data_IF_279980209661
#
_entry.id   IF_279980209661
#
_cell.length_a   1.000
_cell.length_b   1.000
_cell.length_c   1.000
_cell.angle_alpha   90.00
_cell.angle_beta   90.00
_cell.angle_gamma   90.00
#
_symmetry.space_group_name_H-M   'P 1'
#
loop_
_entity.id
_entity.type
_entity.pdbx_description
1 polymer ?
#
# COMPACT_ATOMS: atom_id res chain seq x y z
N UNK A 1 -12.49 -40.31 64.05
CA UNK A 1 -14.29 -40.24 64.09
C UNK A 1 -14.78 -39.78 62.43
N UNK A 2 -15.48 -41.00 61.29
CA UNK A 2 -15.83 -41.10 60.50
C UNK A 2 -16.76 -39.87 60.14
N UNK A 3 -17.10 -39.29 59.22
CA UNK A 3 -17.99 -39.44 58.02
C UNK A 3 -17.80 -39.47 56.49
N UNK A 4 -18.04 -40.29 55.64
CA UNK A 4 -18.13 -40.09 54.45
C UNK A 4 -19.64 -39.46 53.41
N UNK A 5 -19.49 -38.47 52.74
CA UNK A 5 -20.43 -38.67 52.28
C UNK A 5 -19.79 -38.39 50.58
N UNK A 6 -20.42 -39.52 49.75
CA UNK A 6 -20.56 -39.24 48.09
C UNK A 6 -21.86 -38.94 47.74
N UNK A 7 -21.28 -38.43 46.91
CA UNK A 7 -23.04 -37.74 46.13
C UNK A 7 -22.20 -37.94 44.77
N UNK A 8 -23.05 -39.02 43.73
CA UNK A 8 -23.11 -39.17 42.38
C UNK A 8 -23.63 -37.89 41.75
N UNK A 9 -23.47 -37.13 40.77
CA UNK A 9 -23.82 -35.99 39.82
C UNK A 9 -23.79 -36.80 38.35
N UNK A 10 -25.02 -37.11 37.87
CA UNK A 10 -25.29 -37.65 36.73
C UNK A 10 -24.88 -36.21 35.43
N UNK A 11 -24.17 -36.33 34.98
CA UNK A 11 -23.82 -35.57 33.53
C UNK A 11 -24.96 -35.82 32.34
N UNK A 12 -25.88 -35.07 31.93
CA UNK A 12 -26.59 -34.95 30.99
C UNK A 12 -25.98 -35.03 29.86
N UNK A 13 -25.93 -35.27 28.70
CA UNK A 13 -24.95 -34.79 27.27
C UNK A 13 -26.21 -34.06 27.03
N UNK A 14 -26.19 -33.17 26.31
CA UNK A 14 -26.68 -32.70 25.13
C UNK A 14 -26.11 -32.34 24.15
N UNK A 15 -26.44 -33.26 23.28
CA UNK A 15 -26.53 -33.17 21.72
C UNK A 15 -26.58 -32.28 21.05
N UNK A 16 -25.72 -31.22 20.61
CA UNK A 16 -25.49 -30.28 19.55
C UNK A 16 -26.06 -30.76 18.27
N UNK A 17 -27.17 -29.85 17.56
CA UNK A 17 -27.34 -30.71 16.04
C UNK A 17 -26.20 -30.09 15.20
N UNK A 18 -25.45 -31.14 14.38
CA UNK A 18 -24.60 -30.72 13.20
C UNK A 18 -25.57 -29.78 12.43
N UNK A 19 -24.95 -28.48 12.12
CA UNK A 19 -25.34 -27.20 11.11
C UNK A 19 -24.17 -27.62 10.19
N UNK A 20 -24.94 -27.28 8.95
CA UNK A 20 -24.17 -27.43 7.41
C UNK A 20 -22.92 -26.25 7.28
N UNK A 21 -22.03 -26.40 7.35
CA UNK A 21 -20.78 -25.36 6.90
C UNK A 21 -21.36 -24.92 5.71
N UNK A 22 -21.19 -23.40 5.38
CA UNK A 22 -21.24 -23.54 4.30
C UNK A 22 -20.36 -23.51 3.53
N UNK A 23 -19.70 -22.93 2.18
CA UNK A 23 -18.54 -23.54 1.05
C UNK A 23 -17.00 -21.91 1.77
N UNK A 24 -15.99 -22.68 1.91
CA UNK A 24 -15.12 -21.78 1.84
C UNK A 24 -14.94 -21.14 0.88
N UNK A 25 -14.86 -19.40 0.40
CA UNK A 25 -14.71 -19.20 -0.70
C UNK A 25 -15.08 -18.13 -0.89
N UNK A 26 -15.60 -16.92 -0.31
CA UNK A 26 -15.81 -15.48 -0.71
C UNK A 26 -14.73 -14.73 0.14
N UNK A 27 -13.76 -13.63 -0.83
CA UNK A 27 -13.58 -12.71 -1.18
C UNK A 27 -14.21 -11.44 -0.54
N UNK A 28 -14.42 -11.26 0.38
CA UNK A 28 -15.48 -9.96 0.30
C UNK A 28 -14.72 -8.78 0.38
N UNK A 29 -14.91 -7.97 -0.78
CA UNK A 29 -14.23 -6.51 -1.15
C UNK A 29 -15.36 -5.82 -0.17
N UNK A 30 -15.28 -4.47 0.44
CA UNK A 30 -16.05 -4.05 0.84
C UNK A 30 -16.44 -2.83 -0.05
N UNK A 31 -16.97 -3.29 -0.89
CA UNK A 31 -17.75 -2.56 -2.25
C UNK A 31 -18.99 -1.98 -1.62
N UNK A 32 -18.74 -0.53 -1.76
CA UNK A 32 -19.86 0.75 -1.21
C UNK A 32 -20.06 0.70 -2.99
N UNK A 33 -21.92 -0.07 -2.93
CA UNK A 33 -22.26 -0.28 -5.00
C UNK A 33 -22.04 1.36 -5.19
N UNK A 34 -21.11 2.11 -5.79
CA UNK A 34 -21.36 3.27 -6.40
C UNK A 34 -21.97 2.63 -7.83
N UNK A 35 -23.60 2.35 -7.77
CA UNK A 35 -24.54 2.63 -8.88
C UNK A 35 -23.98 4.24 -9.51
N UNK A 36 -23.46 4.16 -10.89
CA UNK A 36 -22.99 5.10 -11.82
C UNK A 36 -24.29 4.43 -12.86
N UNK A 37 -25.16 5.39 -12.78
CA UNK A 37 -26.41 5.18 -13.78
C UNK A 37 -25.47 5.42 -14.99
N UNK A 38 -25.28 4.63 -15.97
CA UNK A 38 -24.69 5.32 -17.62
C UNK A 38 -25.64 5.57 -18.59
N UNK A 39 -25.85 6.86 -18.83
CA UNK A 39 -26.49 7.58 -19.68
C UNK A 39 -25.90 7.36 -20.85
N UNK A 40 -26.59 6.29 -21.40
CA UNK A 40 -26.59 5.80 -22.80
C UNK A 40 -26.85 7.28 -23.51
N UNK A 41 -25.91 8.00 -24.38
CA UNK A 41 -26.10 9.37 -25.51
C UNK A 41 -25.36 8.50 -26.74
N UNK A 42 -26.26 7.93 -27.11
CA UNK A 42 -26.45 7.30 -28.63
C UNK A 42 -26.04 8.81 -29.15
N UNK A 43 -24.75 9.13 -30.20
CA UNK A 43 -24.28 10.18 -31.17
C UNK A 43 -24.87 9.53 -32.64
N UNK A 44 -25.68 9.84 -33.41
CA UNK A 44 -25.75 9.21 -34.75
C UNK A 44 -24.71 9.98 -35.30
N UNK A 45 -23.84 9.37 -36.38
CA UNK A 45 -22.69 10.30 -36.75
C UNK A 45 -23.21 10.05 -38.74
N UNK A 46 -23.39 11.38 -39.07
CA UNK A 46 -24.15 11.84 -40.38
C UNK A 46 -23.04 11.26 -41.11
N UNK A 47 -23.25 10.45 -42.16
CA UNK A 47 -22.44 10.27 -43.27
C UNK A 47 -22.45 11.44 -44.28
N UNK A 48 -21.71 12.33 -44.75
CA UNK A 48 -21.32 13.17 -46.02
C UNK A 48 -20.45 12.59 -46.72
N UNK A 49 -20.89 12.00 -48.11
CA UNK A 49 -20.49 12.08 -48.87
C UNK A 49 -20.14 13.52 -49.99
N UNK A 50 -18.90 13.77 -50.48
CA UNK A 50 -18.57 14.40 -51.33
C UNK A 50 -17.51 13.65 -52.67
N UNK A 51 -18.27 14.10 -54.08
CA UNK A 51 -17.86 13.90 -55.00
C UNK A 51 -16.20 14.14 -55.43
N UNK A 52 -15.74 13.26 -56.12
CA UNK A 52 -14.00 13.53 -56.56
C UNK A 52 -14.74 14.06 -58.24
N UNK A 53 -13.88 15.67 -58.10
CA UNK A 53 -13.34 16.27 -59.40
C UNK A 53 -12.70 15.85 -59.53
N UNK A 54 -11.80 15.32 -60.99
CA UNK A 54 -10.42 15.12 -61.64
C UNK A 54 -10.30 16.70 -62.36
N UNK A 55 -9.10 17.15 -61.96
CA UNK A 55 -8.66 18.21 -63.03
C UNK A 55 -7.43 17.80 -62.98
N UNK A 56 -6.96 17.19 -64.42
CA UNK A 56 -5.89 17.28 -65.10
C UNK A 56 -5.14 18.65 -65.64
N UNK A 57 -3.85 18.90 -64.64
CA UNK A 57 -2.95 20.29 -65.45
C UNK A 57 -1.92 19.92 -65.92
N UNK A 58 -1.37 20.17 -66.48
CA UNK A 58 -0.21 19.86 -67.67
C UNK A 58 0.95 20.81 -66.90
N UNK A 59 2.22 19.70 -66.90
CA UNK A 59 3.38 19.87 -66.05
C UNK A 59 4.00 21.40 -67.16
N UNK A 60 4.57 22.39 -66.23
CA UNK A 60 5.36 23.30 -67.19
C UNK A 60 6.53 23.40 -66.40
N UNK A 61 7.68 23.51 -66.67
CA UNK A 61 9.03 23.01 -65.86
C UNK A 61 9.49 24.59 -65.68
N UNK A 62 9.53 25.35 -64.49
CA UNK A 62 10.35 26.32 -64.18
C UNK A 62 11.25 26.25 -63.13
N UNK A 63 12.43 26.22 -63.29
CA UNK A 63 13.49 25.86 -62.04
C UNK A 63 13.60 27.01 -61.54
N UNK A 64 13.19 26.86 -60.11
CA UNK A 64 13.51 27.86 -59.08
C UNK A 64 14.30 27.70 -57.98
N UNK A 65 14.80 28.19 -57.75
CA UNK A 65 16.12 28.02 -56.36
C UNK A 65 15.42 28.32 -54.95
N UNK A 66 15.10 26.91 -54.39
CA UNK A 66 14.74 26.79 -53.33
C UNK A 66 15.11 27.88 -52.15
N UNK A 67 14.32 28.59 -51.21
CA UNK A 67 14.82 29.06 -50.19
C UNK A 67 14.80 28.36 -49.18
N UNK A 68 16.26 28.29 -48.76
CA UNK A 68 16.89 27.24 -47.62
C UNK A 68 16.02 28.03 -46.22
N UNK A 69 14.71 27.00 -46.36
CA UNK A 69 13.90 27.15 -44.55
C UNK A 69 14.84 27.20 -43.53
N UNK A 70 14.80 28.28 -42.81
CA UNK A 70 15.06 28.36 -41.12
C UNK A 70 14.04 27.52 -40.80
N UNK A 71 14.91 26.33 -40.24
CA UNK A 71 14.34 25.80 -39.03
C UNK A 71 14.14 26.80 -38.05
N UNK A 72 12.87 26.88 -37.52
CA UNK A 72 12.70 27.61 -36.29
C UNK A 72 12.57 26.51 -35.46
N UNK A 73 13.74 26.18 -34.51
CA UNK A 73 13.98 25.22 -32.98
C UNK A 73 12.60 25.45 -32.39
N UNK A 74 11.21 24.97 -32.78
CA UNK A 74 10.60 25.00 -31.41
C UNK A 74 10.79 24.54 -29.84
N UNK A 75 11.29 25.91 -29.47
CA UNK A 75 11.72 25.73 -27.94
C UNK A 75 10.57 24.82 -27.77
N UNK A 76 10.41 23.65 -27.28
CA UNK A 76 9.54 22.74 -26.13
C UNK A 76 9.29 23.90 -24.82
N UNK A 77 7.98 23.58 -25.14
CA UNK A 77 7.31 24.07 -23.52
C UNK A 77 8.13 23.88 -22.94
N UNK A 78 8.54 24.10 -21.63
CA UNK A 78 9.19 23.42 -20.42
C UNK A 78 8.08 22.35 -19.93
N UNK A 79 8.59 20.87 -19.65
CA UNK A 79 7.74 20.33 -19.15
C UNK A 79 7.09 20.38 -17.59
N UNK A 80 5.58 20.28 -17.57
CA UNK A 80 5.20 20.57 -16.18
C UNK A 80 5.57 19.39 -15.73
N UNK A 81 5.92 19.82 -14.43
CA UNK A 81 6.41 18.93 -13.21
C UNK A 81 5.12 18.10 -12.68
N UNK A 82 5.91 16.93 -12.82
CA UNK A 82 5.16 15.88 -12.58
C UNK A 82 4.15 15.80 -11.24
N UNK A 83 3.40 15.81 -11.14
CA UNK A 83 2.33 15.39 -9.74
C UNK A 83 3.24 14.77 -8.82
N UNK A 84 3.01 15.69 -7.37
CA UNK A 84 4.03 14.53 -6.61
C UNK A 84 2.77 13.57 -5.80
N UNK A 85 3.37 12.84 -5.30
CA UNK A 85 2.62 11.34 -4.82
C UNK A 85 2.90 11.72 -3.41
N UNK A 86 2.35 11.66 -1.95
CA UNK A 86 2.58 11.31 -1.18
C UNK A 86 2.16 10.02 -0.47
N UNK A 87 3.42 8.99 0.07
CA UNK A 87 2.97 7.81 0.68
C UNK A 87 3.37 7.48 2.10
N UNK A 88 2.75 6.78 2.67
CA UNK A 88 3.36 6.25 3.80
C UNK A 88 3.14 5.19 4.18
N UNK A 89 4.26 4.78 4.49
CA UNK A 89 4.36 3.43 5.89
C UNK A 89 3.72 3.44 7.03
N UNK A 90 2.94 3.07 7.79
CA UNK A 90 2.88 3.21 9.34
C UNK A 90 1.84 2.13 9.97
N UNK A 91 2.90 0.76 10.75
CA UNK A 91 2.45 0.29 11.61
C UNK A 91 1.21 0.95 12.76
N UNK A 92 0.47 0.17 12.47
CA UNK A 92 -0.94 0.82 13.70
C UNK A 92 -0.83 0.49 14.90
N UNK A 93 0.27 -0.24 15.33
CA UNK A 93 0.25 -1.24 16.45
C UNK A 93 -1.68 -1.54 16.20
N UNK A 94 -1.49 -3.21 16.71
CA UNK A 94 -2.91 -3.86 16.58
C UNK A 94 -3.71 -2.93 17.76
N UNK A 95 -5.48 -2.74 17.86
CA UNK A 95 -6.14 -2.62 18.43
C UNK A 95 -6.07 -3.22 20.26
N UNK A 96 -5.63 -3.16 21.11
CA UNK A 96 -5.99 -4.08 22.10
C UNK A 96 -6.60 -3.06 23.74
N UNK A 97 -6.83 -3.12 24.43
CA UNK A 97 -7.39 -2.52 25.57
C UNK A 97 -6.22 -2.21 26.44
N UNK A 98 -5.24 -2.50 26.25
CA UNK A 98 -4.42 -2.64 27.40
C UNK A 98 -3.57 -0.71 27.78
N UNK A 99 -4.22 -0.62 28.78
CA UNK A 99 -3.77 0.81 29.40
C UNK A 99 -2.23 0.85 29.88
N UNK A 100 -1.81 2.35 29.49
CA UNK A 100 -2.39 3.85 28.82
C UNK A 100 -2.05 3.50 27.37
N UNK A 101 -2.05 3.02 26.57
CA UNK A 101 -2.05 2.44 25.11
C UNK A 101 -2.82 2.02 24.32
N UNK A 102 -4.13 2.39 24.85
CA UNK A 102 -5.31 1.21 24.03
C UNK A 102 -5.58 1.65 23.10
N UNK A 103 -6.65 1.35 21.88
CA UNK A 103 -7.02 1.30 20.89
C UNK A 103 -7.88 2.93 21.06
N UNK A 104 -8.83 2.80 22.41
CA UNK A 104 -9.40 3.91 22.80
C UNK A 104 -8.26 5.04 22.76
N UNK A 105 -7.64 5.26 23.69
CA UNK A 105 -6.63 6.23 23.68
C UNK A 105 -5.99 6.51 22.26
N UNK A 106 -5.43 6.01 21.72
CA UNK A 106 -4.42 6.27 20.66
C UNK A 106 -5.71 6.19 19.18
N UNK A 107 -7.07 6.46 19.38
CA UNK A 107 -7.36 6.62 18.35
C UNK A 107 -7.69 8.02 17.63
N UNK A 108 -8.21 8.89 18.46
CA UNK A 108 -8.30 10.67 18.33
C UNK A 108 -6.81 11.02 18.30
N UNK A 109 -5.37 10.66 18.56
CA UNK A 109 -4.39 10.99 18.12
C UNK A 109 -3.85 10.10 16.90
N UNK A 110 -4.45 8.90 16.19
CA UNK A 110 -4.38 8.81 15.00
C UNK A 110 -4.98 9.44 14.11
N UNK A 111 -6.28 9.68 14.04
CA UNK A 111 -7.17 10.24 13.65
C UNK A 111 -6.82 11.87 12.66
N UNK A 112 -6.33 12.38 14.06
CA UNK A 112 -5.39 14.19 13.68
C UNK A 112 -4.44 13.87 13.01
N UNK A 113 -3.57 12.69 13.49
CA UNK A 113 -2.15 12.43 12.54
C UNK A 113 -2.18 12.42 11.09
N UNK A 114 -3.44 11.70 10.74
CA UNK A 114 -3.67 11.02 9.38
C UNK A 114 -4.68 12.27 8.80
N UNK A 115 -5.63 12.86 9.41
CA UNK A 115 -5.85 14.39 8.54
C UNK A 115 -4.82 15.21 8.56
N UNK A 116 -3.91 15.37 9.18
CA UNK A 116 -2.95 16.34 9.12
C UNK A 116 -1.85 16.37 8.03
N UNK A 117 -1.60 14.59 7.87
CA UNK A 117 -0.31 14.31 7.14
C UNK A 117 -1.32 13.85 5.67
N UNK A 118 -1.99 13.44 6.07
CA UNK A 118 -3.16 13.62 4.12
C UNK A 118 -2.33 12.64 3.17
N UNK A 119 -1.83 11.44 3.47
CA UNK A 119 -1.17 10.91 2.28
C UNK A 119 -1.93 10.63 1.13
N UNK A 120 -1.42 10.06 -0.42
CA UNK A 120 -2.62 9.86 -1.17
C UNK A 120 -2.42 8.15 -1.37
N UNK A 121 -1.26 7.48 -0.37
CA UNK A 121 -1.37 6.10 0.09
C UNK A 121 -0.80 5.84 1.32
N UNK A 122 -1.22 5.04 2.08
CA UNK A 122 -0.88 4.73 3.88
C UNK A 122 -1.33 3.35 3.27
N UNK A 123 0.16 2.46 3.36
CA UNK A 123 0.29 1.01 4.16
C UNK A 123 0.47 1.12 5.21
N UNK A 124 -0.46 0.13 6.02
CA UNK A 124 -0.84 -0.23 7.01
C UNK A 124 -0.23 -1.36 7.48
N UNK A 125 0.35 -1.75 8.80
CA UNK A 125 0.39 -2.92 9.28
C UNK A 125 -0.42 -2.88 11.08
N UNK A 126 -0.37 -4.14 11.20
CA UNK A 126 -0.77 -5.14 12.07
C UNK A 126 -2.69 -4.56 12.77
N UNK A 127 -3.42 -3.93 11.44
CA UNK A 127 -4.46 -2.86 11.22
C UNK A 127 -5.35 -4.65 11.87
N UNK A 128 -6.46 -4.57 13.14
CA UNK A 128 -7.31 -5.30 13.17
C UNK A 128 -8.24 -5.10 12.53
N UNK A 129 -9.14 -5.90 11.41
CA UNK A 129 -10.56 -4.69 11.11
C UNK A 129 -11.67 -4.37 10.99
N UNK A 130 -11.57 -4.33 13.18
CA UNK A 130 -12.85 -3.25 13.00
C UNK A 130 -12.04 -1.68 13.42
N UNK A 131 -10.58 -1.92 13.77
CA UNK A 131 -9.21 -0.62 14.04
C UNK A 131 -9.34 -0.19 12.48
N UNK A 132 -9.34 -0.47 11.46
CA UNK A 132 -9.45 -0.54 9.82
C UNK A 132 -10.87 0.33 9.25
N UNK A 133 -11.88 -0.10 10.07
CA UNK A 133 -13.06 0.51 9.75
C UNK A 133 -13.22 1.80 10.47
N UNK A 134 -12.34 1.87 11.79
CA UNK A 134 -12.42 2.92 12.36
C UNK A 134 -11.71 4.25 12.21
N UNK A 135 -10.56 3.70 11.83
CA UNK A 135 -9.61 4.47 10.45
C UNK A 135 -10.37 4.90 9.31
N UNK A 136 -10.94 4.51 8.45
CA UNK A 136 -11.89 4.94 7.15
C UNK A 136 -13.26 5.76 7.83
N UNK A 137 -13.83 4.95 8.57
CA UNK A 137 -14.67 6.35 9.23
C UNK A 137 -13.83 7.82 9.83
N UNK A 138 -12.91 7.58 10.37
CA UNK A 138 -12.31 8.81 10.92
C UNK A 138 -11.54 9.81 9.40
N UNK A 139 -11.24 8.95 8.56
CA UNK A 139 -10.21 9.24 6.98
C UNK A 139 -11.63 10.08 6.22
N UNK A 140 -12.41 9.88 6.74
CA UNK A 140 -14.00 10.09 5.81
C UNK A 140 -14.06 9.40 4.18
N UNK A 141 -15.05 9.83 3.42
CA UNK A 141 -15.41 9.15 1.99
C UNK A 141 -14.52 9.82 1.46
N UNK A 142 -13.37 10.65 1.49
CA UNK A 142 -12.48 10.44 0.67
C UNK A 142 -11.53 9.60 0.23
N UNK A 143 -11.39 8.66 0.74
CA UNK A 143 -10.22 7.63 1.33
C UNK A 143 -11.08 6.27 1.38
N UNK A 144 -10.44 4.96 0.41
CA UNK A 144 -10.54 3.93 0.81
C UNK A 144 -9.78 2.53 0.93
N UNK A 145 -10.16 1.49 1.24
CA UNK A 145 -8.56 0.33 1.38
C UNK A 145 -9.18 -0.96 0.84
N UNK A 146 -7.67 -1.39 0.69
CA UNK A 146 -7.85 -2.73 0.54
C UNK A 146 -6.76 -3.73 0.79
N UNK A 147 -7.28 -4.70 1.94
CA UNK A 147 -6.76 -6.01 2.28
C UNK A 147 -7.17 -6.88 3.10
N UNK A 148 -6.82 -8.00 3.17
CA UNK A 148 -7.57 -9.07 4.39
C UNK A 148 -6.52 -9.59 5.06
N UNK A 149 -7.04 -9.89 6.01
CA UNK A 149 -6.58 -10.72 7.63
C UNK A 149 -5.37 -11.61 7.36
N UNK A 150 -4.42 -12.00 7.69
CA UNK A 150 -2.95 -12.75 7.82
C UNK A 150 -3.86 -14.44 7.83
N UNK A 151 -5.20 -14.32 8.72
CA UNK A 151 -5.79 -15.35 8.97
C UNK A 151 -6.99 -15.80 7.92
N UNK A 152 -7.19 -15.04 7.00
CA UNK A 152 -8.06 -14.86 5.55
C UNK A 152 -9.35 -13.73 6.07
N UNK A 153 -9.77 -13.71 5.06
CA UNK A 153 -11.31 -11.96 4.83
C UNK A 153 -10.91 -10.91 6.30
N UNK A 154 -11.08 -10.66 7.51
CA UNK A 154 -11.34 -9.98 8.37
C UNK A 154 -11.00 -10.75 9.44
N UNK A 155 -10.15 -11.69 9.50
CA UNK A 155 -9.32 -12.27 10.54
C UNK A 155 -7.89 -11.79 10.92
N UNK A 156 -7.97 -11.57 11.88
CA UNK A 156 -6.16 -11.14 12.76
C UNK A 156 -6.14 -9.93 11.91
N UNK A 157 -4.73 -9.33 12.25
CA UNK A 157 -4.20 -8.13 11.81
C UNK A 157 -3.99 -8.35 10.12
N UNK A 158 -4.13 -7.25 8.94
CA UNK A 158 -3.60 -7.37 7.54
C UNK A 158 -3.13 -6.16 7.52
N UNK A 159 -2.20 -6.42 5.96
CA UNK A 159 -1.31 -5.66 5.47
C UNK A 159 -1.98 -4.03 4.56
N UNK A 160 -3.30 -3.64 4.80
CA UNK A 160 -4.33 -2.73 4.39
C UNK A 160 -3.37 -1.83 3.73
N UNK A 161 -4.16 -1.59 2.50
CA UNK A 161 -3.11 0.08 1.70
C UNK A 161 -4.78 0.61 1.38
N UNK A 162 -4.12 2.05 2.12
CA UNK A 162 -5.48 3.01 2.12
C UNK A 162 -5.04 3.79 1.05
N UNK A 163 -6.06 4.63 0.50
CA UNK A 163 -5.56 5.45 -0.61
C UNK A 163 -6.80 6.28 -0.99
N UNK A 164 -6.52 7.79 -1.19
CA UNK A 164 -7.49 8.70 -1.91
C UNK A 164 -8.46 8.39 -2.97
N UNK A 165 -9.17 8.09 -3.04
CA UNK A 165 -10.15 7.77 -4.12
C UNK A 165 -10.34 8.88 -5.19
N UNK A 166 -10.23 10.26 -5.07
CA UNK A 166 -10.32 11.18 -5.90
C UNK A 166 -8.77 11.57 -6.84
N UNK A 167 -7.68 11.02 -6.13
CA UNK A 167 -6.69 10.87 -7.12
C UNK A 167 -6.55 9.36 -7.55
N UNK A 168 -6.14 8.18 -6.64
CA UNK A 168 -6.02 6.80 -7.01
C UNK A 168 -7.67 5.73 -7.14
N UNK A 169 -7.27 5.54 -8.27
CA UNK A 169 -8.23 4.22 -8.76
C UNK A 169 -7.38 2.99 -8.68
N UNK A 170 -8.43 1.85 -8.21
CA UNK A 170 -7.63 0.54 -8.35
C UNK A 170 -7.78 0.07 -9.44
N UNK A 171 -7.31 -0.38 -9.70
CA UNK A 171 -6.86 -1.72 -11.14
C UNK A 171 -6.63 -3.13 -10.92
N UNK A 172 -6.09 -3.49 -10.27
CA UNK A 172 -5.44 -4.53 -10.02
C UNK A 172 -5.55 -4.56 -8.62
N UNK A 173 -5.42 -5.92 -7.95
CA UNK A 173 -4.97 -6.33 -6.58
C UNK A 173 -4.92 -7.44 -6.14
N UNK A 174 -4.18 -7.42 -5.10
CA UNK A 174 -3.91 -9.48 -4.77
C UNK A 174 -2.82 -9.54 -3.39
N UNK A 175 -3.64 -10.24 -2.24
CA UNK A 175 -2.42 -10.66 -1.32
C UNK A 175 -2.24 -12.12 -0.98
N UNK A 176 -0.72 -12.58 -1.32
CA UNK A 176 -0.38 -13.11 -0.89
C UNK A 176 0.63 -13.97 0.85
N UNK A 177 0.36 -15.31 0.72
CA UNK A 177 1.50 -15.30 2.37
C UNK A 177 2.68 -15.77 1.95
N UNK A 178 3.51 -14.90 2.86
CA UNK A 178 5.06 -15.39 3.03
C UNK A 178 5.54 -16.40 3.35
N UNK A 179 5.24 -18.00 2.80
CA UNK A 179 5.49 -18.84 2.59
C UNK A 179 5.97 -19.70 1.18
N UNK A 180 6.40 -20.90 1.45
CA UNK A 180 6.07 -21.84 0.27
C UNK A 180 5.29 -22.04 -0.35
N UNK A 181 3.75 -21.78 0.13
CA UNK A 181 3.22 -22.09 -0.73
C UNK A 181 2.04 -20.42 -0.56
N UNK A 182 2.52 -19.74 -1.46
CA UNK A 182 1.92 -18.23 -1.27
C UNK A 182 0.60 -18.20 -1.40
N UNK A 183 0.06 -19.14 -2.22
CA UNK A 183 -1.43 -19.02 -2.58
C UNK A 183 -2.57 -19.40 -1.36
N UNK A 184 -2.03 -19.79 -0.49
CA UNK A 184 -2.84 -20.95 0.50
C UNK A 184 -3.11 -19.50 1.99
N UNK A 185 -3.93 -19.62 1.86
CA UNK A 185 -4.57 -18.82 3.43
C UNK A 185 -3.80 -19.34 4.11
N UNK A 186 -3.36 -18.53 5.16
CA UNK A 186 -2.42 -19.26 6.70
C UNK A 186 -1.33 -19.92 6.31
N UNK A 187 -0.75 -19.83 5.04
CA UNK A 187 0.26 -20.53 5.18
C UNK A 187 1.51 -19.77 5.93
N UNK A 188 2.39 -20.66 6.52
CA UNK A 188 3.56 -20.62 7.28
C UNK A 188 4.35 -21.70 7.43
N UNK A 189 5.71 -21.29 6.42
CA UNK A 189 6.25 -22.86 6.09
C UNK A 189 7.52 -22.33 6.72
N UNK A 190 8.13 -21.36 7.20
CA UNK A 190 9.34 -20.49 7.27
C UNK A 190 9.97 -20.38 8.84
N UNK A 191 9.12 -21.10 10.03
CA UNK A 191 8.92 -20.72 11.27
C UNK A 191 8.73 -19.35 11.79
N UNK A 192 7.88 -18.74 10.83
CA UNK A 192 7.21 -16.96 11.58
C UNK A 192 6.42 -17.49 12.78
N UNK A 193 6.39 -16.44 13.46
CA UNK A 193 5.45 -16.05 14.76
C UNK A 193 4.32 -16.72 14.65
N UNK A 194 3.50 -15.66 13.21
CA UNK A 194 2.39 -15.94 12.60
C UNK A 194 2.62 -15.67 11.34
N UNK A 195 1.75 -15.88 10.81
CA UNK A 195 1.52 -15.83 8.92
C UNK A 195 1.65 -15.01 8.60
N UNK A 196 2.12 -14.19 7.30
CA UNK A 196 2.96 -13.03 6.95
C UNK A 196 1.84 -13.15 6.07
N UNK A 197 1.81 -11.71 5.42
CA UNK A 197 1.59 -11.36 3.86
C UNK A 197 1.72 -10.41 3.20
N UNK A 198 1.80 -9.96 1.92
CA UNK A 198 2.03 -9.02 0.95
C UNK A 198 0.63 -8.86 0.43
N UNK A 199 -0.12 -7.37 0.52
CA UNK A 199 -0.93 -6.87 -0.11
C UNK A 199 -0.45 -6.26 -1.20
N UNK A 200 -0.71 -6.51 -2.27
CA UNK A 200 -0.35 -5.20 -3.67
C UNK A 200 -1.36 -5.07 -4.31
N UNK A 201 -1.45 -3.53 -4.72
CA UNK A 201 -2.40 -2.83 -5.56
C UNK A 201 -1.62 -2.01 -6.63
N UNK A 202 -2.23 -2.64 -7.62
CA UNK A 202 -2.07 -1.56 -9.10
C UNK A 202 -2.98 0.02 -9.16
N UNK A 203 -2.49 0.40 -9.04
CA UNK A 203 -3.01 1.85 -8.99
C UNK A 203 -3.13 2.75 -10.42
N UNK A 204 -4.12 3.66 -11.02
CA UNK A 204 -4.14 4.75 -11.89
C UNK A 204 -3.97 5.58 -11.46
N UNK A 205 -3.14 6.77 -11.28
CA UNK A 205 -2.80 8.28 -10.66
C UNK A 205 -3.46 9.00 -11.61
N UNK A 206 -5.19 9.48 -11.33
CA UNK A 206 -5.77 10.22 -12.24
C UNK A 206 -5.66 11.87 -12.22
N UNK A 207 -4.50 12.55 -11.57
CA UNK A 207 -3.57 13.64 -11.75
C UNK A 207 -2.66 13.29 -12.48
N UNK A 208 -1.87 12.14 -12.74
CA UNK A 208 -0.30 12.20 -13.91
C UNK A 208 -1.33 11.25 -15.39
N UNK A 209 -2.28 11.96 -15.53
CA UNK A 209 -2.44 11.25 -17.41
C UNK A 209 -2.94 9.83 -16.66
N UNK A 210 -3.41 9.51 -15.64
CA UNK A 210 -3.60 7.77 -15.65
C UNK A 210 -2.62 7.25 -15.62
N UNK A 211 -1.44 7.55 -15.14
CA UNK A 211 -0.09 6.69 -15.81
C UNK A 211 -0.37 5.32 -14.16
N UNK A 212 0.13 4.44 -14.42
CA UNK A 212 -0.18 3.24 -13.49
C UNK A 212 1.18 3.05 -12.77
N UNK A 213 0.68 2.36 -11.66
CA UNK A 213 2.17 2.12 -10.65
C UNK A 213 1.49 0.92 -9.77
N UNK A 214 2.44 0.42 -9.20
CA UNK A 214 2.30 -0.81 -8.16
C UNK A 214 2.45 -0.14 -6.39
N UNK A 215 1.87 -0.40 -5.53
CA UNK A 215 1.97 -0.57 -4.59
C UNK A 215 1.95 -1.80 -3.61
N UNK A 216 2.93 -1.93 -2.70
CA UNK A 216 2.77 -3.73 -2.19
C UNK A 216 3.59 -3.18 -1.16
N UNK A 217 2.91 -3.97 0.10
CA UNK A 217 2.59 -3.35 1.78
C UNK A 217 2.94 -4.78 2.45
N UNK A 218 3.62 -4.80 3.25
CA UNK A 218 3.78 -5.72 3.72
C UNK A 218 4.42 -6.00 5.56
N UNK A 219 4.33 -6.52 6.41
CA UNK A 219 4.87 -7.13 7.84
C UNK A 219 5.76 -7.86 7.90
N UNK A 220 7.08 -8.11 8.09
CA UNK A 220 8.12 -9.03 8.06
C UNK A 220 7.91 -9.85 9.28
N UNK A 221 8.11 -10.94 9.93
CA UNK A 221 8.03 -11.58 11.13
C UNK A 221 9.29 -10.82 11.84
N UNK A 222 9.06 -10.81 13.63
CA UNK A 222 9.81 -10.29 14.06
C UNK A 222 10.64 -10.96 15.20
N UNK A 223 10.45 -12.43 14.54
CA UNK A 223 11.33 -13.55 15.60
C UNK A 223 12.36 -14.23 14.70
N UNK A 224 11.50 -14.58 13.65
CA UNK A 224 12.76 -15.57 12.86
C UNK A 224 13.49 -14.85 11.37
N UNK A 225 14.46 -14.45 11.99
CA UNK A 225 15.27 -13.97 10.43
C UNK A 225 15.39 -15.10 9.40
N UNK A 226 15.26 -16.57 9.68
CA UNK A 226 15.27 -17.01 8.34
C UNK A 226 13.76 -16.28 7.57
N UNK A 227 12.86 -16.47 8.49
CA UNK A 227 11.47 -15.83 7.55
C UNK A 227 11.84 -14.77 6.99
N UNK A 228 12.37 -13.61 7.99
CA UNK A 228 12.87 -12.72 6.88
C UNK A 228 13.16 -12.61 5.60
N UNK A 229 14.71 -13.39 5.41
CA UNK A 229 15.43 -13.34 4.66
C UNK A 229 14.59 -14.13 3.41
N UNK A 230 13.92 -15.40 3.63
CA UNK A 230 12.63 -16.17 2.63
C UNK A 230 11.98 -15.10 2.64
N UNK A 231 11.30 -14.51 2.99
CA UNK A 231 10.53 -13.18 2.43
C UNK A 231 10.40 -12.17 2.06
N UNK A 232 11.73 -11.69 1.79
CA UNK A 232 12.51 -10.57 1.01
C UNK A 232 12.95 -10.92 -0.28
N UNK A 233 13.21 -12.62 -0.24
CA UNK A 233 13.46 -13.24 -1.87
C UNK A 233 12.24 -13.78 -2.04
N UNK A 234 10.60 -13.74 -1.89
CA UNK A 234 9.60 -13.97 -2.35
C UNK A 234 9.34 -13.05 -2.72
N UNK A 235 9.24 -11.35 -1.87
CA UNK A 235 8.41 -10.46 -2.38
C UNK A 235 9.59 -9.95 -3.60
N UNK A 236 10.55 -9.60 -3.53
CA UNK A 236 11.72 -9.28 -4.70
C UNK A 236 11.36 -10.63 -6.00
N UNK A 237 11.13 -11.33 -6.11
CA UNK A 237 10.86 -12.42 -6.91
C UNK A 237 9.35 -11.69 -7.47
N UNK A 238 8.28 -11.47 -6.61
CA UNK A 238 7.04 -11.11 -7.03
C UNK A 238 6.91 -10.16 -7.64
N UNK A 239 7.48 -8.83 -7.39
CA UNK A 239 7.91 -7.26 -7.78
C UNK A 239 8.85 -7.95 -9.28
N UNK A 240 9.40 -8.74 -9.26
CA UNK A 240 9.64 -9.20 -10.60
C UNK A 240 8.90 -9.77 -12.05
N UNK A 241 7.72 -10.34 -11.14
CA UNK A 241 6.65 -10.49 -12.00
C UNK A 241 5.45 -9.42 -12.20
N UNK A 242 5.84 -8.11 -11.88
CA UNK A 242 5.19 -7.15 -12.20
C UNK A 242 5.33 -6.30 -13.52
N UNK A 243 4.83 -5.53 -14.15
CA UNK A 243 4.53 -5.01 -15.62
C UNK A 243 5.90 -4.05 -15.41
N UNK A 244 7.17 -4.38 -16.21
CA UNK A 244 8.72 -3.89 -15.89
C UNK A 244 8.54 -2.23 -16.11
N UNK A 245 7.69 -1.71 -17.13
CA UNK A 245 7.52 -0.69 -17.10
C UNK A 245 6.95 0.67 -16.22
N UNK A 246 6.57 0.15 -15.10
CA UNK A 246 5.49 0.86 -14.34
C UNK A 246 6.08 0.66 -13.02
N UNK A 247 6.57 1.97 -12.58
CA UNK A 247 6.88 2.10 -10.89
C UNK A 247 6.25 1.11 -9.85
N UNK A 248 7.06 1.26 -8.70
CA UNK A 248 6.91 0.12 -7.78
C UNK A 248 7.35 1.09 -7.12
N UNK A 249 6.64 0.95 -5.76
CA UNK A 249 6.37 1.30 -4.70
C UNK A 249 6.22 0.46 -3.46
N UNK A 250 6.87 0.46 -2.32
CA UNK A 250 6.99 -0.72 -1.47
C UNK A 250 6.84 -0.04 -0.21
N UNK A 251 5.98 -0.56 0.80
CA UNK A 251 5.56 -0.05 2.37
C UNK A 251 6.19 -1.35 3.33
N UNK A 252 6.00 -1.04 4.34
CA UNK A 252 6.21 -2.39 5.52
C UNK A 252 6.83 -1.64 6.88
N UNK A 253 6.96 -2.75 7.80
CA UNK A 253 7.36 -2.89 8.84
C UNK A 253 7.85 -4.13 8.28
N UNK A 254 9.11 -4.20 8.39
CA UNK A 254 10.21 -5.40 7.56
C UNK A 254 10.77 -6.07 9.02
N UNK A 255 10.80 -5.42 10.53
CA UNK A 255 10.86 -6.38 11.34
C UNK A 255 12.80 -6.68 11.27
N UNK A 256 13.43 -5.16 10.31
CA UNK A 256 14.64 -5.64 10.60
C UNK A 256 15.37 -4.26 10.35
N UNK A 257 16.60 -4.19 10.93
CA UNK A 257 17.42 -2.84 10.48
C UNK A 257 17.76 -2.41 8.80
N UNK A 258 17.42 -1.12 8.81
CA UNK A 258 17.63 -0.89 7.38
C UNK A 258 19.53 -1.06 7.47
N UNK A 259 20.35 -1.19 6.52
CA UNK A 259 21.79 -0.87 6.42
C UNK A 259 22.54 -2.57 7.10
N UNK A 260 21.41 -2.89 7.89
CA UNK A 260 22.07 -3.94 8.40
C UNK A 260 21.62 -5.49 9.23
N UNK A 261 20.77 -6.02 7.92
CA UNK A 261 19.89 -6.71 7.86
C UNK A 261 19.49 -7.44 6.39
N UNK A 262 20.25 -8.93 5.86
CA UNK A 262 20.16 -9.64 5.02
C UNK A 262 19.04 -9.70 3.80
N UNK A 263 17.23 -8.95 5.28
CA UNK A 263 16.54 -9.11 4.46
C UNK A 263 16.58 -7.71 3.82
N UNK A 264 16.97 -6.81 3.87
CA UNK A 264 17.54 -5.12 3.24
C UNK A 264 18.28 -5.34 2.22
N UNK A 265 19.83 -6.15 2.69
CA UNK A 265 20.78 -6.50 1.11
C UNK A 265 19.75 -6.49 0.18
N UNK A 266 18.98 -8.16 0.43
CA UNK A 266 18.33 -8.59 -0.36
C UNK A 266 17.19 -7.81 -1.30
N UNK A 267 16.21 -7.19 -0.72
CA UNK A 267 15.33 -5.49 -1.37
C UNK A 267 16.12 -5.01 -2.16
N UNK A 268 17.76 -4.80 -1.71
CA UNK A 268 18.26 -3.44 -2.22
C UNK A 268 18.99 -3.84 -4.06
N UNK A 269 19.29 -5.27 -3.28
CA UNK A 269 20.05 -6.02 -4.26
C UNK A 269 19.21 -6.70 -5.66
N UNK A 270 18.12 -6.64 -5.33
CA UNK A 270 16.89 -6.85 -6.60
C UNK A 270 16.26 -5.37 -7.10
N UNK A 271 17.24 -3.54 -7.09
CA UNK A 271 16.88 -3.43 -7.86
C UNK A 271 16.32 -2.29 -7.05
N UNK A 272 15.21 -2.13 -6.06
CA UNK A 272 15.15 -1.30 -4.68
C UNK A 272 15.76 -0.15 -4.78
N UNK A 273 15.48 0.40 -4.11
CA UNK A 273 16.11 1.75 -3.89
C UNK A 273 15.20 2.22 -2.57
N UNK A 274 15.88 2.58 -1.44
CA UNK A 274 15.52 3.12 -0.36
C UNK A 274 14.96 4.34 -0.19
N UNK A 275 13.77 4.67 -0.34
CA UNK A 275 13.55 6.14 -0.54
C UNK A 275 14.07 7.28 0.42
N UNK A 276 14.34 6.63 1.78
CA UNK A 276 15.18 7.56 2.83
C UNK A 276 16.37 8.00 2.65
N UNK A 277 17.19 7.10 1.93
CA UNK A 277 18.69 7.31 1.53
C UNK A 277 18.67 8.42 0.16
N UNK A 278 17.95 7.90 -0.53
CA UNK A 278 17.53 8.77 -2.09
C UNK A 278 17.04 10.06 -1.87
N UNK A 279 16.44 10.43 -0.76
CA UNK A 279 15.73 11.65 -1.00
C UNK A 279 16.35 12.88 -1.16
N UNK A 280 15.58 13.86 -1.86
CA UNK A 280 16.40 14.86 -2.08
C UNK A 280 16.85 16.63 -0.69
N UNK A 281 15.86 15.31 0.20
CA UNK A 281 15.16 16.45 1.61
C UNK A 281 15.00 15.34 2.31
N UNK A 282 15.83 15.38 3.99
CA UNK A 282 15.41 14.49 4.93
C UNK A 282 14.77 15.19 5.73
N UNK A 283 13.83 15.13 6.52
CA UNK A 283 13.78 15.16 8.21
C UNK A 283 14.41 14.98 9.28
N UNK A 284 14.50 14.94 10.15
CA UNK A 284 15.09 14.37 11.48
C UNK A 284 15.26 12.58 11.62
N UNK A 285 16.08 11.88 11.77
CA UNK A 285 15.99 10.26 11.69
C UNK A 285 15.81 9.95 13.21
N UNK A 286 14.79 8.81 13.57
CA UNK A 286 14.74 8.40 14.61
C UNK A 286 14.22 6.90 14.40
N UNK A 287 14.36 6.25 15.94
CA UNK A 287 14.26 4.82 15.58
C UNK A 287 12.87 4.82 15.37
N UNK A 288 12.29 3.67 14.46
CA UNK A 288 10.71 3.95 13.45
C UNK A 288 9.69 3.04 14.97
N UNK A 289 10.64 2.08 15.53
CA UNK A 289 10.07 1.44 16.59
C UNK A 289 10.11 1.88 17.78
N UNK A 290 9.51 3.06 18.49
CA UNK A 290 9.85 3.25 19.56
C UNK A 290 9.56 2.85 20.92
N UNK A 291 8.35 1.78 21.03
CA UNK A 291 7.23 1.37 22.22
C UNK A 291 7.44 1.91 23.16
N UNK A 292 6.68 3.40 23.11
CA UNK A 292 6.29 4.51 23.73
C UNK A 292 6.73 4.76 24.56
N UNK A 293 8.51 4.83 24.41
CA UNK A 293 9.46 5.22 25.13
C UNK A 293 9.72 6.56 24.73
N UNK A 294 11.03 7.40 25.15
CA UNK A 294 11.77 8.80 24.47
C UNK A 294 12.24 8.30 23.32
N UNK A 295 11.47 9.30 22.30
CA UNK A 295 12.33 8.82 21.03
C UNK A 295 14.03 8.92 20.39
N UNK A 296 14.87 7.84 19.74
CA UNK A 296 16.11 7.99 19.84
C UNK A 296 16.41 8.42 18.31
N UNK A 297 16.78 9.67 18.84
CA UNK A 297 17.71 10.43 17.50
C UNK A 297 18.56 9.45 16.94
N UNK A 298 18.72 9.48 15.33
CA UNK A 298 19.78 8.52 14.70
C UNK A 298 19.42 7.37 15.03
N UNK A 299 18.35 6.57 15.40
CA UNK A 299 17.97 5.39 15.63
C UNK A 299 17.95 4.70 14.11
N UNK A 300 17.83 2.78 14.82
CA UNK A 300 17.55 2.29 13.41
C UNK A 300 15.67 2.38 12.97
N UNK A 301 16.16 2.31 11.68
CA UNK A 301 14.83 2.08 10.91
C UNK A 301 14.33 0.46 10.76
N UNK A 302 13.45 0.52 11.26
CA UNK A 302 12.84 -1.07 10.22
C UNK A 302 11.51 -1.23 9.42
N UNK A 303 10.69 0.50 9.73
CA UNK A 303 9.95 1.04 8.88
C UNK A 303 10.38 1.47 7.55
N UNK A 304 10.16 1.10 6.21
CA UNK A 304 10.83 1.29 4.96
C UNK A 304 9.34 1.36 3.83
N UNK A 305 10.16 2.56 3.72
CA UNK A 305 9.52 3.06 1.82
C UNK A 305 10.03 2.46 0.91
N UNK A 306 10.70 1.48 -0.02
CA UNK A 306 11.00 1.06 -1.25
C UNK A 306 10.38 1.45 -2.83
N UNK A 307 11.47 1.51 -3.71
CA UNK A 307 10.61 2.30 -4.88
C UNK A 307 11.43 1.80 -5.66
N UNK A 308 10.74 1.21 -7.22
CA UNK A 308 11.89 0.56 -8.36
C UNK A 308 12.82 1.69 -8.84
N UNK A 309 13.80 2.14 -9.46
CA UNK A 309 14.45 2.94 -10.04
C UNK A 309 13.88 3.19 -10.61
N UNK A 310 14.04 5.28 -10.77
CA UNK A 310 13.20 6.15 -12.15
C UNK A 310 12.42 6.87 -11.57
N UNK A 311 11.73 6.25 -10.14
CA UNK A 311 11.21 7.11 -8.95
C UNK A 311 12.35 8.55 -8.32
N UNK A 312 11.41 9.46 -8.56
CA UNK A 312 12.37 10.86 -7.92
C UNK A 312 11.86 10.56 -5.74
N UNK A 313 12.57 10.55 -5.48
CA UNK A 313 12.22 10.78 -3.97
C UNK A 313 12.61 12.15 -3.47
N UNK A 314 11.46 13.23 -3.06
CA UNK A 314 11.44 14.88 -3.11
C UNK A 314 12.26 14.99 -1.47
N UNK A 315 11.19 14.35 -0.59
CA UNK A 315 11.15 13.92 0.50
C UNK A 315 10.58 12.99 1.66
N UNK A 316 11.66 12.52 3.02
CA UNK A 316 11.64 11.54 3.40
C UNK A 316 11.75 12.44 4.86
N UNK A 317 10.53 12.15 5.76
CA UNK A 317 9.94 11.75 7.05
C UNK A 317 9.67 11.10 8.10
N UNK A 318 9.85 10.91 9.17
CA UNK A 318 9.28 11.04 10.21
C UNK A 318 8.72 11.50 10.98
N UNK A 319 6.89 11.09 11.08
CA UNK A 319 6.36 11.76 11.69
C UNK A 319 6.15 11.84 13.45
N UNK A 320 6.83 12.92 14.12
CA UNK A 320 6.82 12.21 15.61
C UNK A 320 5.71 12.89 16.59
N UNK A 321 4.36 13.09 15.94
CA UNK A 321 3.78 13.92 16.39
C UNK A 321 2.81 12.93 17.30
N UNK A 322 2.25 13.78 18.76
CA UNK A 322 1.78 13.43 19.48
C UNK A 322 0.72 14.41 20.08
N UNK A 323 -0.64 13.69 21.01
CA UNK A 323 -1.34 14.45 21.86
C UNK A 323 -1.63 14.41 23.19
N UNK A 324 -1.04 15.57 23.54
CA UNK A 324 -0.62 14.97 25.81
C UNK A 324 0.13 14.22 26.02
N UNK A 325 1.15 13.77 25.23
CA UNK A 325 2.25 12.47 25.34
C UNK A 325 1.98 11.39 24.89
N UNK A 326 0.58 11.32 24.83
CA UNK A 326 0.17 10.30 23.69
C UNK A 326 0.51 9.90 22.44
N UNK A 327 1.49 9.28 21.27
CA UNK A 327 1.59 8.83 20.35
C UNK A 327 0.55 7.62 19.92
N UNK A 328 0.12 7.92 18.69
CA UNK A 328 -1.14 7.39 17.46
C UNK A 328 -0.71 5.81 17.90
N UNK A 329 0.74 5.06 17.80
CA UNK A 329 1.53 4.37 17.89
C UNK A 329 2.58 3.85 18.31
N UNK A 330 3.49 2.67 19.00
CA UNK A 330 4.67 2.48 18.98
C UNK A 330 5.57 2.63 17.81
N UNK A 331 5.35 3.21 16.79
CA UNK A 331 6.20 2.85 15.45
C UNK A 331 5.25 4.40 15.41
N UNK A 332 6.65 5.26 15.21
CA UNK A 332 6.52 6.29 13.81
C UNK A 332 6.25 6.08 12.50
N UNK A 333 5.03 6.78 12.05
CA UNK A 333 4.91 6.98 10.29
C UNK A 333 6.32 7.58 9.93
N UNK A 334 6.37 6.66 8.74
CA UNK A 334 7.04 7.23 7.78
C UNK A 334 6.41 7.57 6.28
N UNK A 335 7.02 9.18 5.97
CA UNK A 335 6.20 9.41 4.92
C UNK A 335 6.63 10.39 3.80
N UNK A 336 6.90 9.76 2.13
CA UNK A 336 7.66 10.24 1.20
C UNK A 336 6.81 10.70 0.58
N UNK A 337 7.51 11.83 -0.48
CA UNK A 337 6.94 12.91 -1.34
C UNK A 337 7.88 12.03 -2.56
N UNK A 338 7.02 11.93 -3.79
CA UNK A 338 7.43 10.95 -4.79
C UNK A 338 7.30 11.20 -5.94
N UNK A 339 7.69 11.18 -7.13
CA UNK A 339 7.48 11.76 -8.47
C UNK A 339 7.83 10.32 -8.88
N UNK A 340 6.63 9.60 -10.46
CA UNK A 340 7.03 8.08 -10.50
C UNK A 340 6.88 8.27 -11.75
N UNK A 341 8.20 9.33 -12.23
CA UNK A 341 8.64 9.83 -13.75
C UNK A 341 10.22 9.47 -13.42
#
# INVERSE_FOLDING_TARGET
MFTLITHLGIRLLVARPSGLCPPEGAVVPNQRRVTRRLGLKVLLAAAVTLPLSSAAITASSASSAAPRARRTATLAAPATPAPRLDVMTFNLRYADTAEPNSWADRRPVMRELLHRARPQVIGTQEGLYQQLLDIDTDLGPHYDWIGTGREGGSRDESTAVYYDVRRLAPVEHYTFWLSDTPEVIRSNTWGAAFPRIVTWVRFRDLADDGREFYVANTHFDQRSQYARERSATLLAKRIAEFDPTLPVVVTGDFNAYAHKNPAYDTLLGSGLVDTWDAAEHRGPQYATFHGYRRLKPDGDRIDWILTSPGVTTHRATMDTFSMHGQFPSDHLPVQVSLSLR
#
